data_IF_342928848700
#
_entry.id   IF_342928848700
#
_cell.length_a   1.000
_cell.length_b   1.000
_cell.length_c   1.000
_cell.angle_alpha   90.00
_cell.angle_beta   90.00
_cell.angle_gamma   90.00
#
_symmetry.space_group_name_H-M   'P 1'
#
loop_
_entity.id
_entity.type
_entity.pdbx_description
1 polymer ?
#
# COMPACT_ATOMS: atom_id res chain seq x y z
N UNK A 1 -7.60 23.79 -32.76
CA UNK A 1 -8.88 22.70 -31.54
C UNK A 1 -8.15 22.39 -30.21
N UNK A 2 -8.39 23.02 -29.39
CA UNK A 2 -7.76 23.01 -27.70
C UNK A 2 -9.06 22.30 -26.77
N UNK A 3 -9.10 20.90 -26.76
CA UNK A 3 -9.85 20.42 -26.26
C UNK A 3 -9.03 19.93 -24.63
N UNK A 4 -9.67 21.43 -23.66
CA UNK A 4 -9.15 20.81 -22.37
C UNK A 4 -9.55 19.45 -21.76
N UNK A 5 -9.32 18.61 -21.24
CA UNK A 5 -9.22 17.58 -20.56
C UNK A 5 -9.99 18.26 -19.31
N UNK A 6 -10.95 18.18 -19.21
CA UNK A 6 -12.09 18.24 -17.85
C UNK A 6 -11.88 17.20 -17.21
N UNK A 7 -10.87 17.03 -16.10
CA UNK A 7 -11.26 16.61 -14.83
C UNK A 7 -12.08 17.67 -13.74
N UNK A 8 -13.06 16.40 -13.78
CA UNK A 8 -14.39 16.60 -12.69
C UNK A 8 -13.90 16.09 -11.56
N UNK A 9 -13.60 17.43 -10.55
CA UNK A 9 -14.07 17.21 -8.98
C UNK A 9 -14.89 16.23 -8.39
N UNK A 10 -14.95 15.14 -7.40
CA UNK A 10 -15.91 14.38 -7.23
C UNK A 10 -16.38 15.20 -6.33
N UNK A 11 -17.39 16.00 -6.25
CA UNK A 11 -18.02 16.63 -5.41
C UNK A 11 -19.33 15.33 -4.82
N UNK A 12 -19.23 15.33 -3.48
CA UNK A 12 -19.80 14.38 -2.65
C UNK A 12 -19.28 13.31 -2.20
N UNK A 13 -18.16 13.52 -1.24
CA UNK A 13 -17.17 11.82 -0.79
C UNK A 13 -18.03 11.15 0.15
N UNK A 14 -19.70 12.22 0.75
CA UNK A 14 -20.74 11.08 1.31
C UNK A 14 -21.21 9.75 0.83
N UNK A 15 -20.86 9.83 -0.72
CA UNK A 15 -22.04 8.56 -0.66
C UNK A 15 -20.87 7.01 -1.41
N UNK A 16 -19.79 7.42 -2.01
CA UNK A 16 -18.50 6.08 -1.51
C UNK A 16 -17.64 5.57 -0.47
N UNK A 17 -18.58 6.40 0.92
CA UNK A 17 -17.69 5.85 2.35
C UNK A 17 -17.79 4.48 2.56
N UNK A 18 -18.96 3.53 2.41
CA UNK A 18 -18.93 1.59 2.96
C UNK A 18 -18.63 1.23 2.60
N UNK A 19 -18.57 0.90 1.19
CA UNK A 19 -18.26 -0.25 0.51
C UNK A 19 -17.16 -0.69 0.21
N UNK A 20 -15.90 0.05 -0.51
CA UNK A 20 -14.64 0.13 -0.44
C UNK A 20 -13.72 -0.38 0.52
N UNK A 21 -13.24 -1.53 0.61
CA UNK A 21 -12.84 -2.62 1.51
C UNK A 21 -13.88 -3.60 3.14
N UNK A 22 -15.08 -3.03 2.25
CA UNK A 22 -16.14 -3.87 3.12
C UNK A 22 -15.75 -5.50 3.45
N UNK A 23 -15.65 -6.02 2.40
CA UNK A 23 -15.42 -7.52 1.89
C UNK A 23 -14.58 -7.56 1.01
N UNK A 24 -13.23 -8.69 1.71
CA UNK A 24 -12.08 -8.92 1.01
C UNK A 24 -12.38 -9.72 -0.14
N UNK A 25 -13.46 -10.40 -0.74
CA UNK A 25 -13.66 -10.95 -1.75
C UNK A 25 -14.22 -10.30 -2.63
N UNK A 26 -14.97 -9.18 -2.29
CA UNK A 26 -15.55 -8.26 -3.35
C UNK A 26 -14.80 -6.81 -3.60
N UNK A 27 -14.67 -6.66 -5.01
CA UNK A 27 -14.43 -5.45 -5.73
C UNK A 27 -15.38 -4.01 -5.02
N UNK A 28 -14.45 -3.11 -5.49
CA UNK A 28 -15.50 -1.92 -5.42
C UNK A 28 -16.84 -1.85 -6.13
N UNK A 29 -16.13 -2.73 -7.34
CA UNK A 29 -17.09 -2.46 -8.27
C UNK A 29 -18.30 -3.55 -8.18
N UNK A 30 -18.48 -4.27 -7.21
CA UNK A 30 -18.91 -5.14 -7.23
C UNK A 30 -18.89 -6.65 -7.99
N UNK A 31 -17.94 -7.14 -7.40
CA UNK A 31 -17.43 -8.33 -8.89
C UNK A 31 -16.87 -9.08 -7.74
N UNK A 32 -16.49 -10.64 -7.97
CA UNK A 32 -15.28 -11.14 -7.77
C UNK A 32 -14.22 -11.01 -7.71
N UNK A 33 -13.34 -10.98 -6.05
CA UNK A 33 -11.83 -10.39 -6.71
C UNK A 33 -10.86 -11.23 -7.09
N UNK A 34 -9.99 -10.89 -7.86
CA UNK A 34 -9.18 -12.19 -8.09
C UNK A 34 -8.60 -12.77 -7.15
N UNK A 35 -7.88 -14.03 -7.24
CA UNK A 35 -7.29 -14.80 -6.20
C UNK A 35 -6.17 -15.85 -7.02
N UNK A 36 -4.69 -16.09 -6.15
CA UNK A 36 -4.03 -17.24 -6.92
C UNK A 36 -3.88 -17.94 -5.71
N UNK A 37 -4.16 -19.38 -5.86
CA UNK A 37 -3.53 -19.93 -5.00
C UNK A 37 -2.13 -20.44 -4.98
N UNK A 38 -1.80 -20.21 -3.05
CA UNK A 38 -0.57 -20.38 -2.86
C UNK A 38 -0.05 -21.90 -3.13
N UNK A 39 1.08 -22.12 -4.18
CA UNK A 39 1.42 -23.48 -3.78
C UNK A 39 2.33 -23.41 -2.69
N UNK A 40 3.97 -23.03 -2.71
CA UNK A 40 4.64 -23.39 -2.11
C UNK A 40 5.69 -21.83 -1.69
N UNK A 41 6.12 -21.90 -0.28
CA UNK A 41 6.84 -20.93 -0.47
C UNK A 41 8.19 -21.28 -0.32
N UNK A 42 8.91 -20.72 -1.49
CA UNK A 42 9.95 -20.90 -1.99
C UNK A 42 11.17 -19.95 -1.05
N UNK A 43 10.77 -18.41 -0.92
CA UNK A 43 11.22 -17.84 -0.62
C UNK A 43 10.77 -16.46 0.22
N UNK A 44 11.36 -16.21 1.20
CA UNK A 44 10.35 -15.01 1.89
C UNK A 44 11.76 -14.28 2.31
N UNK A 45 11.42 -13.02 2.02
CA UNK A 45 12.09 -11.69 1.82
C UNK A 45 11.33 -10.89 2.99
N UNK A 46 11.75 -10.15 3.72
CA UNK A 46 11.46 -9.25 4.96
C UNK A 46 11.72 -8.04 4.61
N UNK A 47 11.28 -7.33 4.35
CA UNK A 47 11.20 -5.41 3.87
C UNK A 47 11.15 -4.93 5.34
N UNK A 48 12.55 -4.29 5.65
CA UNK A 48 12.13 -3.92 7.47
C UNK A 48 11.52 -2.24 6.71
N UNK A 49 11.56 -1.52 6.35
CA UNK A 49 11.58 -0.35 5.12
C UNK A 49 13.14 -0.05 4.80
N UNK A 50 13.56 1.29 3.88
CA UNK A 50 14.54 1.79 3.59
C UNK A 50 14.43 3.58 3.35
N UNK A 51 15.85 3.30 3.80
CA UNK A 51 16.87 4.90 3.93
C UNK A 51 16.89 5.28 2.96
N UNK A 52 16.13 6.83 2.86
CA UNK A 52 16.28 7.57 0.86
C UNK A 52 17.54 8.49 1.46
N UNK A 53 17.97 9.06 0.20
CA UNK A 53 18.93 9.95 0.83
C UNK A 53 18.12 11.32 0.60
N UNK A 54 17.43 11.47 0.24
CA UNK A 54 16.38 12.39 0.14
C UNK A 54 15.21 12.35 1.34
N UNK A 55 14.49 13.35 1.62
CA UNK A 55 13.47 13.41 2.36
C UNK A 55 12.63 14.36 1.60
N UNK A 56 11.38 13.18 1.54
CA UNK A 56 10.01 13.80 0.35
C UNK A 56 8.92 14.44 1.59
N UNK A 57 8.31 15.17 1.22
CA UNK A 57 7.28 15.79 2.08
C UNK A 57 5.91 15.00 1.82
N UNK A 58 5.98 14.26 1.28
CA UNK A 58 4.97 12.94 0.48
C UNK A 58 5.36 11.54 0.84
N UNK A 59 6.46 11.22 1.38
CA UNK A 59 6.64 10.09 1.50
C UNK A 59 5.87 9.17 2.41
N UNK A 60 5.30 7.91 1.59
CA UNK A 60 4.47 7.06 2.46
C UNK A 60 4.62 6.45 2.75
N UNK A 61 6.40 5.79 3.11
CA UNK A 61 7.29 5.30 4.30
C UNK A 61 7.88 6.00 5.13
N UNK A 62 7.90 7.61 4.92
CA UNK A 62 8.66 8.32 5.78
C UNK A 62 9.80 8.37 5.93
N UNK A 63 10.16 7.45 4.98
CA UNK A 63 12.11 7.75 4.75
C UNK A 63 12.86 8.50 4.44
N UNK A 64 14.08 8.88 5.57
CA UNK A 64 15.02 10.17 4.95
C UNK A 64 16.28 9.55 5.44
N UNK A 65 17.67 10.56 4.75
CA UNK A 65 18.53 10.19 5.69
C UNK A 65 18.47 9.85 7.11
N UNK A 66 18.28 10.39 7.84
CA UNK A 66 17.80 10.07 9.53
C UNK A 66 16.54 9.49 10.39
N UNK A 67 15.97 8.52 9.09
CA UNK A 67 15.10 8.25 9.52
C UNK A 67 15.51 6.82 10.57
N UNK A 68 15.48 6.71 11.88
CA UNK A 68 16.25 5.67 12.80
C UNK A 68 14.59 4.83 13.23
N UNK A 69 13.28 4.79 12.86
CA UNK A 69 12.33 3.92 12.66
C UNK A 69 12.25 2.67 12.28
N UNK A 70 13.87 2.22 11.86
CA UNK A 70 14.20 0.48 10.97
C UNK A 70 13.59 0.01 11.97
N UNK A 71 13.20 -0.73 12.18
CA UNK A 71 13.39 -2.17 13.12
C UNK A 71 13.82 -3.49 11.98
N UNK A 72 15.17 -3.84 12.12
CA UNK A 72 15.43 -4.75 11.77
C UNK A 72 15.05 -6.17 12.63
N UNK A 73 14.78 -7.43 12.06
CA UNK A 73 14.67 -8.36 12.71
C UNK A 73 15.93 -9.10 13.39
N UNK A 74 16.07 -9.20 14.64
CA UNK A 74 17.09 -9.96 15.25
C UNK A 74 17.11 -11.64 15.20
N UNK A 75 18.16 -11.86 15.66
CA UNK A 75 18.40 -13.59 15.79
C UNK A 75 17.14 -13.96 16.44
N UNK A 76 17.01 -13.84 17.87
CA UNK A 76 16.22 -13.95 18.71
C UNK A 76 14.63 -13.71 18.04
N UNK A 77 14.39 -12.99 17.33
CA UNK A 77 12.63 -13.32 16.98
C UNK A 77 12.60 -14.33 15.87
N UNK A 78 13.86 -15.13 15.41
CA UNK A 78 13.86 -16.35 14.99
C UNK A 78 13.84 -17.66 14.81
N UNK A 79 14.71 -17.62 16.13
CA UNK A 79 15.40 -18.69 16.84
C UNK A 79 14.10 -19.37 18.03
N UNK A 80 13.80 -21.01 17.65
CA UNK A 80 12.65 -21.11 18.18
C UNK A 80 13.27 -21.77 19.99
#
# INVERSE_FOLDING_TARGET
MNEKIQIKDIDDASAVESFKFSDPNITAAGEQRASVDPRQLETLWINTGSLCNLTCENCYIESSPTNDRLVYISLQEVID
#
